data_IF_367080645589
#
_entry.id   IF_367080645589
#
_cell.length_a   1.000
_cell.length_b   1.000
_cell.length_c   1.000
_cell.angle_alpha   90.00
_cell.angle_beta   90.00
_cell.angle_gamma   90.00
#
_symmetry.space_group_name_H-M   'P 1'
#
loop_
_entity.id
_entity.type
_entity.pdbx_description
1 polymer ?
#
# COMPACT_ATOMS: atom_id res chain seq x y z
N UNK A 1 11.90 -26.20 8.80
CA UNK A 1 11.87 -26.66 7.41
C UNK A 1 12.95 -25.93 6.88
N UNK A 2 13.69 -25.94 5.77
CA UNK A 2 14.57 -25.27 4.87
C UNK A 2 14.61 -23.80 4.98
N UNK A 3 13.40 -23.39 4.81
CA UNK A 3 13.29 -21.69 5.15
C UNK A 3 13.46 -20.82 6.16
N UNK A 4 13.15 -21.93 7.04
CA UNK A 4 13.21 -21.23 8.61
C UNK A 4 14.49 -19.82 9.03
N UNK A 5 15.41 -19.86 8.44
CA UNK A 5 16.38 -19.33 8.40
C UNK A 5 16.51 -17.27 7.80
N UNK A 6 15.46 -17.79 6.68
CA UNK A 6 15.41 -16.95 5.69
C UNK A 6 14.20 -16.07 6.34
N UNK A 7 13.26 -16.97 6.64
CA UNK A 7 12.10 -16.51 7.44
C UNK A 7 12.23 -15.68 8.79
N UNK A 8 13.03 -15.81 9.70
CA UNK A 8 13.55 -15.57 10.64
C UNK A 8 14.56 -14.15 10.14
N UNK A 9 14.89 -13.81 9.10
CA UNK A 9 15.89 -12.82 8.58
C UNK A 9 14.76 -11.69 8.38
N UNK A 10 13.73 -11.94 7.37
CA UNK A 10 12.71 -11.27 7.23
C UNK A 10 11.72 -11.07 8.22
N UNK A 11 11.73 -11.75 8.93
CA UNK A 11 10.95 -10.87 10.19
C UNK A 11 12.05 -10.31 11.11
N UNK A 12 13.34 -10.92 11.06
CA UNK A 12 14.22 -9.42 12.24
C UNK A 12 13.79 -8.02 11.24
N UNK A 13 13.88 -8.15 10.02
CA UNK A 13 13.97 -6.47 9.27
C UNK A 13 12.36 -6.01 9.78
N UNK A 14 11.36 -6.86 9.50
CA UNK A 14 9.98 -6.57 9.93
C UNK A 14 9.91 -6.45 11.49
N UNK A 15 10.71 -6.57 12.48
CA UNK A 15 10.56 -6.09 13.82
C UNK A 15 11.72 -4.79 14.09
N UNK A 16 12.73 -4.84 13.43
CA UNK A 16 13.15 -3.58 13.75
C UNK A 16 12.36 -2.28 12.56
N UNK A 17 11.24 -2.38 12.01
CA UNK A 17 10.59 -1.13 11.50
C UNK A 17 9.34 -1.30 12.05
N UNK A 18 8.84 -0.84 13.63
CA UNK A 18 8.18 -1.07 14.51
C UNK A 18 7.65 0.36 14.32
N UNK A 19 6.62 0.23 13.29
CA UNK A 19 5.02 0.93 12.56
C UNK A 19 5.13 2.65 13.55
N UNK A 20 4.49 1.73 15.13
CA UNK A 20 4.17 3.08 15.82
C UNK A 20 5.19 3.75 16.41
N UNK A 21 6.50 3.57 16.55
CA UNK A 21 7.55 4.60 16.87
C UNK A 21 7.91 5.49 15.55
N UNK A 22 7.41 4.82 14.59
CA UNK A 22 7.82 6.21 13.32
C UNK A 22 7.11 7.27 13.47
N UNK A 23 7.84 8.78 13.24
CA UNK A 23 7.88 10.32 13.98
C UNK A 23 6.21 10.21 13.09
N UNK A 24 6.15 9.71 12.17
CA UNK A 24 4.68 10.83 11.50
C UNK A 24 3.50 9.53 12.75
N UNK A 25 3.05 8.61 12.88
CA UNK A 25 2.08 7.85 13.37
C UNK A 25 2.47 8.59 15.14
N UNK A 26 4.06 8.03 15.48
CA UNK A 26 3.93 8.79 16.91
C UNK A 26 3.44 10.14 17.02
N UNK A 27 3.76 10.96 16.30
CA UNK A 27 3.18 12.30 16.03
C UNK A 27 1.59 12.22 16.26
N UNK A 28 1.05 11.21 15.33
CA UNK A 28 -0.78 11.45 15.14
C UNK A 28 -1.08 10.96 16.74
N UNK A 29 -0.65 9.94 17.33
CA UNK A 29 -0.83 9.59 18.72
C UNK A 29 -0.48 10.35 19.39
N UNK A 30 0.50 10.89 19.65
CA UNK A 30 0.36 12.18 20.56
C UNK A 30 -0.22 13.66 20.46
N UNK A 31 -0.87 13.77 19.41
CA UNK A 31 -1.16 14.85 18.37
C UNK A 31 -0.50 16.13 18.35
N UNK A 32 0.63 15.53 17.90
CA UNK A 32 1.39 16.48 17.31
C UNK A 32 1.40 17.00 15.98
N UNK A 33 0.97 16.66 15.30
CA UNK A 33 0.30 17.25 14.01
C UNK A 33 -1.43 17.97 13.98
N UNK A 34 -1.29 19.19 13.25
CA UNK A 34 -3.06 19.85 12.92
C UNK A 34 -3.63 18.49 12.05
N UNK A 35 -4.75 18.83 12.02
CA UNK A 35 -5.77 18.37 10.97
C UNK A 35 -5.31 18.52 9.68
N UNK A 36 -4.92 19.58 9.14
CA UNK A 36 -4.31 19.99 7.85
C UNK A 36 -2.95 19.07 7.48
N UNK A 37 -1.86 18.86 8.47
CA UNK A 37 -0.88 18.56 8.13
C UNK A 37 -1.64 16.90 7.88
N UNK A 38 -2.21 15.90 8.71
CA UNK A 38 -2.83 14.69 8.80
C UNK A 38 -3.44 14.41 6.99
N UNK A 39 -4.53 15.11 7.25
CA UNK A 39 -5.17 15.57 5.90
C UNK A 39 -4.30 15.46 4.31
N UNK A 40 -2.95 15.83 4.94
CA UNK A 40 -1.77 16.09 3.77
C UNK A 40 -1.38 14.79 3.54
N UNK A 41 -0.81 14.00 4.73
CA UNK A 41 -0.14 13.02 4.77
C UNK A 41 -1.67 11.89 3.89
N UNK A 42 -2.64 11.59 4.33
CA UNK A 42 -3.43 10.97 3.73
C UNK A 42 -4.01 11.34 2.34
N UNK A 43 -3.70 12.12 2.08
CA UNK A 43 -3.91 12.31 0.54
C UNK A 43 -2.57 11.45 -0.39
N UNK A 44 -1.01 11.45 0.63
CA UNK A 44 -0.32 10.85 0.10
C UNK A 44 -0.25 9.62 0.20
N UNK A 45 -0.71 8.83 1.13
CA UNK A 45 -1.45 7.83 1.40
C UNK A 45 -2.17 7.27 0.53
N UNK A 46 -3.61 7.40 0.58
CA UNK A 46 -4.26 7.77 -0.83
C UNK A 46 -3.72 7.60 -2.44
N UNK A 47 -2.72 8.18 -2.66
CA UNK A 47 -2.27 8.20 -3.95
C UNK A 47 -1.14 7.33 -4.22
N UNK A 48 -0.76 6.84 -3.20
CA UNK A 48 -0.07 5.43 -3.14
C UNK A 48 -1.22 4.32 -3.21
N UNK A 49 -2.18 3.79 -2.18
CA UNK A 49 -2.90 2.93 -2.19
C UNK A 49 -3.94 2.88 -3.34
N UNK A 50 -4.34 4.02 -4.29
CA UNK A 50 -5.46 3.82 -5.71
C UNK A 50 -4.42 3.03 -7.08
N UNK A 51 -2.79 3.08 -6.68
CA UNK A 51 -1.82 2.16 -7.34
C UNK A 51 -2.33 0.82 -6.82
N UNK A 52 -2.62 0.00 -5.83
CA UNK A 52 -2.37 -1.25 -5.37
C UNK A 52 -2.91 -1.96 -6.08
N UNK A 53 -4.08 -1.62 -6.99
CA UNK A 53 -4.61 -2.67 -7.73
C UNK A 53 -3.59 -3.62 -9.40
N UNK A 54 -2.87 -2.44 -9.30
CA UNK A 54 -1.62 -2.61 -10.69
C UNK A 54 -0.70 -3.11 -10.03
N UNK A 55 -0.25 -3.53 -8.91
CA UNK A 55 0.65 -4.34 -8.14
C UNK A 55 -0.10 -5.46 -8.19
N UNK A 56 -1.13 -5.46 -7.38
CA UNK A 56 -1.65 -6.95 -7.76
C UNK A 56 -1.93 -7.90 -9.00
N UNK A 57 -2.61 -6.93 -9.80
CA UNK A 57 -2.42 -7.27 -11.44
C UNK A 57 -0.91 -8.10 -11.38
N UNK A 58 0.30 -7.36 -11.62
CA UNK A 58 1.37 -7.79 -11.67
C UNK A 58 2.10 -9.17 -11.28
N UNK A 59 0.97 -9.44 -9.94
CA UNK A 59 1.26 -10.79 -9.01
C UNK A 59 0.48 -11.51 -9.64
N UNK A 60 -0.68 -11.81 -9.75
CA UNK A 60 -1.36 -12.05 -10.59
C UNK A 60 -1.13 -12.90 -12.09
N UNK A 61 -0.86 -11.82 -12.63
CA UNK A 61 0.56 -12.21 -14.30
C UNK A 61 1.73 -13.18 -13.70
N UNK A 62 2.29 -13.23 -12.67
CA UNK A 62 3.22 -13.66 -12.47
C UNK A 62 3.19 -14.97 -12.15
N UNK A 63 2.15 -15.17 -11.14
CA UNK A 63 1.94 -16.38 -10.84
C UNK A 63 1.15 -17.45 -12.20
N UNK A 64 0.06 -16.79 -12.74
CA UNK A 64 0.00 -17.48 -14.02
C UNK A 64 0.98 -17.67 -14.85
N UNK A 65 2.43 -17.00 -15.36
CA UNK A 65 2.91 -16.85 -16.09
C UNK A 65 4.35 -18.21 -15.74
N UNK A 66 4.10 -18.64 -14.27
CA UNK A 66 4.91 -19.59 -13.37
C UNK A 66 4.26 -20.83 -13.55
N UNK A 67 2.94 -20.58 -13.78
CA UNK A 67 1.98 -21.79 -13.29
C UNK A 67 1.98 -22.26 -12.37
N UNK A 68 1.94 -21.61 -11.14
CA UNK A 68 1.86 -21.62 -9.48
C UNK A 68 0.47 -21.37 -9.24
N UNK A 69 -0.50 -22.45 -9.88
CA UNK A 69 -2.05 -22.07 -9.85
C UNK A 69 -2.15 -22.45 -8.08
N UNK A 70 -1.34 -22.72 -7.60
CA UNK A 70 -1.65 -23.07 -6.31
C UNK A 70 -1.67 -22.26 -5.07
N UNK A 71 -1.35 -20.98 -5.62
CA UNK A 71 -1.62 -19.40 -5.19
C UNK A 71 -2.74 -18.38 -5.78
N UNK A 72 -2.89 -19.11 -6.75
CA UNK A 72 -4.03 -18.46 -7.75
C UNK A 72 -5.15 -17.92 -6.62
N UNK A 73 -5.33 -18.77 -6.13
CA UNK A 73 -7.05 -18.09 -5.19
C UNK A 73 -6.81 -16.73 -4.18
N UNK A 74 -5.49 -17.04 -3.62
CA UNK A 74 -5.48 -16.59 -2.42
C UNK A 74 -4.57 -15.02 -3.28
N UNK A 75 -3.98 -15.11 -4.49
CA UNK A 75 -3.14 -13.61 -5.22
C UNK A 75 -4.68 -13.32 -5.47
N UNK A 76 -5.97 -13.83 -6.13
CA UNK A 76 -6.79 -13.23 -6.62
C UNK A 76 -8.00 -12.75 -5.64
N UNK A 77 -7.98 -13.07 -4.51
CA UNK A 77 -8.42 -12.63 -3.21
C UNK A 77 -7.95 -11.07 -2.81
N UNK A 78 -7.04 -11.16 -2.78
CA UNK A 78 -6.12 -9.65 -2.35
C UNK A 78 -6.24 -8.79 -3.53
N UNK A 79 -6.21 -9.27 -5.22
CA UNK A 79 -6.48 -7.92 -6.03
C UNK A 79 -8.08 -7.63 -5.92
N UNK A 80 -8.91 -8.63 -5.47
CA UNK A 80 -10.32 -8.47 -5.68
C UNK A 80 -10.48 -7.18 -4.58
N UNK A 81 -9.84 -8.00 -2.89
CA UNK A 81 -9.85 -6.65 -1.86
C UNK A 81 -9.28 -5.15 -2.25
N UNK A 82 -8.70 -5.28 -3.28
CA UNK A 82 -8.07 -4.00 -4.43
C UNK A 82 -8.91 -3.26 -4.75
N UNK A 83 -9.53 -4.04 -5.73
CA UNK A 83 -9.43 -3.88 -7.12
C UNK A 83 -11.36 -3.48 -7.10
N UNK A 84 -12.34 -4.30 -6.29
CA UNK A 84 -13.22 -4.28 -6.11
C UNK A 84 -14.19 -5.10 -5.35
N UNK A 85 -15.61 -4.72 -4.71
CA UNK A 85 -16.19 -5.22 -3.48
C UNK A 85 -17.51 -4.32 -2.90
N UNK A 86 -17.50 -4.43 -2.08
CA UNK A 86 -19.18 -3.79 -1.10
C UNK A 86 -17.80 -2.52 -0.89
N UNK A 87 -17.02 -2.67 -0.11
CA UNK A 87 -15.73 -1.03 0.18
C UNK A 87 -14.62 -1.68 -0.47
N UNK A 88 -14.03 -1.27 -1.16
CA UNK A 88 -11.98 -1.48 -1.62
C UNK A 88 -11.55 -0.65 -0.67
N UNK A 89 -10.57 -1.37 -0.61
CA UNK A 89 -9.22 0.01 0.10
C UNK A 89 -9.38 1.54 -0.41
N UNK A 90 -9.44 1.08 -1.81
CA UNK A 90 -9.21 3.01 -2.12
C UNK A 90 -11.00 4.07 -1.42
N UNK A 91 -11.74 2.84 -1.62
CA UNK A 91 -12.95 3.89 -0.56
C UNK A 91 -12.78 3.87 0.38
N UNK A 92 -12.13 3.17 1.25
CA UNK A 92 -11.95 3.55 2.69
C UNK A 92 -10.89 4.52 3.05
N UNK A 93 -9.80 4.33 2.06
CA UNK A 93 -9.46 6.07 1.99
C UNK A 93 -9.86 7.28 1.55
N UNK A 94 -10.87 6.97 0.78
CA UNK A 94 -11.51 8.09 0.41
C UNK A 94 -12.64 8.73 1.30
N UNK A 95 -13.19 7.75 1.63
CA UNK A 95 -14.03 8.16 3.34
C UNK A 95 -13.86 8.42 4.15
N UNK A 96 -12.29 8.29 4.11
CA UNK A 96 -11.44 9.42 5.78
C UNK A 96 -10.99 10.70 4.90
N UNK A 97 -10.37 10.69 3.83
CA UNK A 97 -10.46 12.02 2.94
C UNK A 97 -12.06 12.89 3.04
N UNK A 98 -12.88 12.26 2.29
CA UNK A 98 -14.34 13.36 2.62
C UNK A 98 -14.94 13.81 3.72
N UNK A 99 -14.54 12.85 4.95
CA UNK A 99 -14.97 13.27 6.28
C UNK A 99 -13.97 14.86 6.92
N UNK A 100 -12.60 14.43 5.81
CA UNK A 100 -11.79 15.72 6.22
C UNK A 100 -12.63 16.69 5.75
N UNK A 101 -13.02 16.53 4.42
CA UNK A 101 -13.98 17.75 3.99
C UNK A 101 -12.76 17.56 2.13
N UNK A 102 -12.06 16.72 1.73
CA UNK A 102 -11.03 16.60 0.45
C UNK A 102 -12.29 15.61 -0.56
N UNK A 103 -12.71 16.08 -1.41
CA UNK A 103 -13.24 15.21 -2.41
C UNK A 103 -12.41 14.68 -2.99
N UNK A 104 -13.55 13.46 -3.71
CA UNK A 104 -12.47 12.76 -4.40
C UNK A 104 -11.31 13.04 -5.43
N UNK A 105 -12.39 14.36 -6.25
CA UNK A 105 -11.91 15.54 -7.11
C UNK A 105 -10.40 15.86 -7.10
N UNK A 106 -10.76 16.53 -5.73
CA UNK A 106 -9.30 17.28 -4.93
C UNK A 106 -8.09 15.96 -4.93
N UNK A 107 -8.44 15.00 -4.10
CA UNK A 107 -7.63 14.18 -3.98
C UNK A 107 -7.18 13.20 -5.30
N UNK A 108 -7.78 13.47 -6.52
CA UNK A 108 -8.11 12.64 -7.82
C UNK A 108 -6.35 13.62 -8.30
N UNK A 109 -6.37 15.21 -7.89
CA UNK A 109 -5.54 15.99 -8.67
C UNK A 109 -4.21 16.43 -7.96
N UNK A 110 -4.57 16.16 -6.54
CA UNK A 110 -3.27 16.26 -5.79
C UNK A 110 -1.85 15.62 -6.28
N UNK A 111 -1.13 16.67 -6.20
CA UNK A 111 0.72 16.37 -6.92
C UNK A 111 1.27 15.54 -5.55
N UNK A 112 1.78 14.37 -6.08
CA UNK A 112 2.29 13.25 -5.47
C UNK A 112 4.02 13.84 -4.78
N UNK A 113 3.92 13.97 -3.56
CA UNK A 113 5.36 14.18 -3.00
C UNK A 113 6.32 13.03 -3.95
N UNK A 114 7.43 13.57 -3.75
CA UNK A 114 8.56 12.77 -4.70
C UNK A 114 8.95 11.34 -4.01
N UNK A 115 8.54 11.40 -2.20
CA UNK A 115 8.52 10.36 -1.65
C UNK A 115 7.54 9.26 -2.06
N UNK A 116 6.24 9.72 -2.29
CA UNK A 116 5.09 8.88 -2.75
C UNK A 116 5.63 8.19 -3.59
N UNK A 117 5.85 9.05 -4.98
CA UNK A 117 6.54 8.99 -6.41
C UNK A 117 6.98 7.47 -6.28
N UNK A 118 8.52 7.87 -5.67
CA UNK A 118 9.54 6.79 -5.36
C UNK A 118 9.05 6.06 -4.50
N UNK A 119 8.36 5.51 -3.20
CA UNK A 119 7.53 4.36 -3.37
C UNK A 119 6.94 3.73 -4.39
N UNK A 120 5.56 4.12 -5.29
CA UNK A 120 4.71 3.63 -6.11
C UNK A 120 5.99 2.99 -6.89
N UNK A 121 6.95 3.91 -7.43
CA UNK A 121 7.57 3.15 -8.30
C UNK A 121 8.67 1.91 -7.83
N UNK A 122 9.01 2.28 -6.36
CA UNK A 122 9.78 1.11 -6.38
C UNK A 122 9.02 -0.63 -5.70
N UNK A 123 7.80 -0.39 -5.79
CA UNK A 123 6.71 -1.52 -5.20
C UNK A 123 6.63 -1.51 -6.79
N UNK A 124 6.06 -0.86 -7.41
CA UNK A 124 5.79 -1.17 -9.05
C UNK A 124 6.52 -2.07 -9.66
N UNK A 125 7.92 -1.29 -9.78
CA UNK A 125 9.16 -2.53 -9.98
C UNK A 125 9.22 -3.64 -9.31
N UNK A 126 9.15 -4.03 -8.67
CA UNK A 126 9.43 -4.97 -7.75
C UNK A 126 8.09 -6.05 -7.69
N UNK A 127 7.08 -5.47 -8.11
CA UNK A 127 6.01 -6.51 -8.79
C UNK A 127 6.28 -7.21 -9.89
N UNK A 128 6.13 -5.73 -10.91
CA UNK A 128 6.64 -6.18 -12.23
C UNK A 128 7.70 -7.03 -12.69
N UNK A 129 8.86 -6.59 -12.31
CA UNK A 129 9.51 -7.29 -12.96
C UNK A 129 10.76 -8.54 -11.53
N UNK A 130 10.84 -9.66 -12.68
CA UNK A 130 11.44 -10.48 -11.69
C UNK A 130 12.56 -9.85 -11.50
N UNK A 131 12.95 -10.42 -10.17
CA UNK A 131 14.39 -10.54 -9.30
C UNK A 131 15.04 -11.75 -10.00
N UNK A 132 16.12 -11.26 -10.90
CA UNK A 132 16.76 -11.96 -12.05
C UNK A 132 17.32 -13.25 -10.97
#
# INVERSE_FOLDING_TARGET
MPNEPFIEELWGVARGLFMPDHPWFKGIVEHRWTREQIVLGEIQHYLRVRTNPIFFGYIVTNVASERNYALMDIVMENFMEELGGEKTHVDIMLQMLDEAGISREQADKADPAPGTLAAIEMIRSGCQNRSA
#
